data_IF_826285729602
#
_entry.id   IF_826285729602
#
_cell.length_a   1.000
_cell.length_b   1.000
_cell.length_c   1.000
_cell.angle_alpha   90.00
_cell.angle_beta   90.00
_cell.angle_gamma   90.00
#
_symmetry.space_group_name_H-M   'P 1'
#
loop_
_entity.id
_entity.type
_entity.pdbx_description
1 polymer ?
#
# COMPACT_ATOMS: atom_id res chain seq x y z
N UNK A 1 21.69 4.60 2.28
CA UNK A 1 21.23 5.67 3.33
C UNK A 1 19.75 5.03 3.87
N UNK A 2 19.44 5.08 5.01
CA UNK A 2 18.49 4.33 5.61
C UNK A 2 17.52 5.05 5.74
N UNK A 3 15.97 5.14 4.56
CA UNK A 3 15.08 5.88 4.87
C UNK A 3 14.10 6.04 6.08
N UNK A 4 14.44 6.68 6.94
CA UNK A 4 13.61 7.43 8.09
C UNK A 4 12.38 7.14 7.82
N UNK A 5 11.49 6.18 8.18
CA UNK A 5 10.01 6.52 8.24
C UNK A 5 9.51 7.89 8.66
N UNK A 6 8.73 8.64 7.80
CA UNK A 6 8.29 10.14 8.39
C UNK A 6 8.14 10.30 10.17
N UNK A 7 8.70 11.09 10.86
CA UNK A 7 8.86 11.10 12.56
C UNK A 7 7.26 10.25 12.57
N UNK A 8 6.03 11.14 12.29
CA UNK A 8 4.70 10.58 12.23
C UNK A 8 4.30 9.48 12.43
N UNK A 9 4.91 8.64 10.77
CA UNK A 9 4.81 6.73 10.90
C UNK A 9 5.28 6.30 11.87
N UNK A 10 6.86 6.73 12.17
CA UNK A 10 7.87 5.87 13.21
C UNK A 10 6.92 5.92 14.49
N UNK A 11 6.87 7.36 15.10
CA UNK A 11 5.62 6.95 15.99
C UNK A 11 4.53 6.59 16.39
N UNK A 12 4.00 6.11 15.18
CA UNK A 12 2.63 5.10 15.29
C UNK A 12 2.82 3.36 15.30
N UNK A 13 4.20 3.63 14.54
CA UNK A 13 4.31 1.81 14.58
C UNK A 13 4.78 1.57 15.64
N UNK A 14 4.98 2.43 16.96
CA UNK A 14 5.86 2.25 17.80
C UNK A 14 4.78 1.56 19.26
N UNK A 15 3.42 2.59 18.84
CA UNK A 15 2.24 2.62 19.92
C UNK A 15 1.25 1.38 19.42
N UNK A 16 1.41 0.93 18.27
CA UNK A 16 0.16 0.18 17.64
C UNK A 16 1.09 -1.30 17.84
N UNK A 17 -0.10 -2.27 18.83
CA UNK A 17 -0.43 -3.52 18.39
C UNK A 17 -0.14 -3.82 17.31
N UNK A 18 0.19 -5.03 16.47
CA UNK A 18 0.61 -5.30 15.32
C UNK A 18 -0.62 -4.98 14.63
N UNK A 19 -0.61 -4.33 13.94
CA UNK A 19 -1.48 -4.06 12.58
C UNK A 19 -3.08 -5.28 13.03
N UNK A 20 -4.52 -4.78 12.71
CA UNK A 20 -5.19 -5.69 12.69
C UNK A 20 -6.04 -5.24 11.96
N UNK A 21 -6.24 -5.97 10.61
CA UNK A 21 -7.31 -5.69 9.77
C UNK A 21 -8.50 -6.48 10.56
N UNK A 22 -9.30 -5.40 10.23
CA UNK A 22 -10.96 -5.59 10.73
C UNK A 22 -11.83 -7.12 9.92
N UNK A 23 -11.45 -6.85 8.28
CA UNK A 23 -12.21 -7.73 7.35
C UNK A 23 -11.46 -8.96 7.24
N UNK A 24 -11.17 -10.04 6.37
CA UNK A 24 -10.64 -10.81 5.70
C UNK A 24 -9.81 -10.33 4.52
N UNK A 25 -8.56 -10.36 4.25
CA UNK A 25 -7.75 -9.89 3.31
C UNK A 25 -8.52 -9.17 2.00
N UNK A 26 -8.95 -10.07 1.29
CA UNK A 26 -10.41 -10.27 0.00
C UNK A 26 -11.21 -8.96 0.38
N UNK A 27 -11.90 -8.64 1.64
CA UNK A 27 -12.39 -7.88 1.32
C UNK A 27 -12.33 -6.49 1.10
N UNK A 28 -10.92 -6.06 0.79
CA UNK A 28 -9.90 -4.89 0.75
C UNK A 28 -9.71 -4.95 -1.07
N UNK A 29 -9.89 -6.05 -1.22
CA UNK A 29 -9.64 -6.54 -2.96
C UNK A 29 -10.73 -5.64 -3.61
N UNK A 30 -9.82 -4.71 -4.97
CA UNK A 30 -11.14 -4.17 -6.16
C UNK A 30 -10.71 -2.73 -5.90
N UNK A 31 -11.13 -2.11 -7.24
CA UNK A 31 -11.01 -0.89 -7.83
C UNK A 31 -11.27 0.01 -7.45
N UNK A 32 -10.48 1.16 -7.00
CA UNK A 32 -10.57 2.50 -6.14
C UNK A 32 -10.61 3.74 -7.03
N UNK A 33 -11.45 3.70 -7.81
CA UNK A 33 -11.55 5.44 -8.87
C UNK A 33 -11.40 6.53 -7.52
N UNK A 34 -10.52 7.62 -8.42
CA UNK A 34 -10.75 8.87 -7.85
C UNK A 34 -11.82 9.87 -8.38
N UNK A 35 -12.78 10.87 -7.83
CA UNK A 35 -13.47 11.27 -7.95
C UNK A 35 -13.99 12.09 -9.38
N UNK A 36 -12.66 11.93 -10.09
CA UNK A 36 -13.13 12.68 -11.32
C UNK A 36 -13.31 11.38 -12.24
N UNK A 37 -12.73 9.88 -11.90
CA UNK A 37 -13.15 9.06 -12.90
C UNK A 37 -11.83 8.78 -13.76
N UNK A 38 -10.85 9.32 -14.09
CA UNK A 38 -9.73 9.41 -14.58
C UNK A 38 -8.31 8.61 -13.99
N UNK A 39 -8.34 8.04 -13.20
CA UNK A 39 -7.61 7.42 -12.30
C UNK A 39 -8.29 6.22 -11.31
N UNK A 40 -7.56 5.28 -11.35
CA UNK A 40 -7.88 4.38 -9.91
C UNK A 40 -6.60 3.32 -9.51
N UNK A 41 -7.03 3.15 -8.37
CA UNK A 41 -5.48 1.47 -7.80
C UNK A 41 -6.65 0.70 -7.85
N UNK A 42 -6.07 -0.75 -8.53
CA UNK A 42 -6.44 -1.95 -8.29
C UNK A 42 -5.64 -2.59 -7.00
N UNK A 43 -6.28 -2.90 -6.07
CA UNK A 43 -6.19 -3.88 -5.07
C UNK A 43 -6.23 -5.46 -5.55
N UNK A 44 -5.64 -6.47 -5.31
CA UNK A 44 -5.55 -7.81 -5.55
C UNK A 44 -5.52 -8.23 -4.40
N UNK A 45 -5.92 -9.15 -3.80
CA UNK A 45 -5.66 -10.48 -3.03
C UNK A 45 -4.38 -11.61 -3.61
N UNK A 46 -3.04 -11.46 -2.93
CA UNK A 46 -2.10 -12.33 -3.71
C UNK A 46 -2.35 -13.63 -2.87
N UNK A 47 -2.89 -14.73 -3.75
CA UNK A 47 -3.87 -16.18 -2.74
C UNK A 47 -2.10 -17.12 -2.46
N UNK A 48 -0.73 -16.41 -3.32
CA UNK A 48 0.34 -17.39 -3.64
C UNK A 48 1.36 -16.73 -2.27
N UNK A 49 1.50 -15.27 -1.85
CA UNK A 49 2.20 -14.66 -0.96
C UNK A 49 1.38 -14.20 0.50
N UNK A 50 0.01 -14.57 0.52
CA UNK A 50 -1.23 -14.51 1.71
C UNK A 50 -1.30 -12.86 1.94
N UNK A 51 -1.20 -11.56 0.62
CA UNK A 51 -1.61 -10.33 1.45
C UNK A 51 -2.05 -9.86 0.08
N UNK A 52 -1.66 -8.57 0.38
CA UNK A 52 -2.44 -7.50 -0.73
C UNK A 52 -1.63 -6.81 -1.86
N UNK A 53 -1.65 -6.93 -2.66
CA UNK A 53 -0.86 -5.98 -3.74
C UNK A 53 -1.43 -4.73 -4.08
N UNK A 54 -1.53 -3.50 -4.70
CA UNK A 54 -1.96 -2.45 -5.27
C UNK A 54 -0.89 -2.01 -6.49
N UNK A 55 -1.80 -1.87 -7.56
CA UNK A 55 -1.24 -1.40 -8.94
C UNK A 55 -1.88 0.05 -9.05
N UNK A 56 -1.02 1.03 -9.75
CA UNK A 56 -1.52 2.36 -10.17
C UNK A 56 -2.23 1.95 -11.76
N UNK A 57 -3.19 2.28 -12.17
CA UNK A 57 -4.36 1.67 -13.29
C UNK A 57 -4.39 0.72 -13.37
N UNK A 58 -4.39 -0.34 -12.93
CA UNK A 58 -4.86 -1.92 -12.85
C UNK A 58 -3.67 -2.71 -12.97
N UNK A 59 -3.55 -4.31 -12.87
CA UNK A 59 -2.35 -4.63 -12.86
C UNK A 59 -1.26 -5.20 -14.34
N UNK A 60 -1.75 -4.69 -15.22
CA UNK A 60 -0.36 -4.29 -15.71
C UNK A 60 0.48 -3.36 -16.40
N UNK A 61 0.68 -2.75 -15.34
CA UNK A 61 1.44 -1.45 -15.30
C UNK A 61 2.70 -2.13 -14.36
N UNK A 62 3.85 -1.31 -14.68
CA UNK A 62 5.39 -2.15 -14.04
C UNK A 62 5.18 -1.68 -12.68
N UNK A 63 4.31 -0.73 -11.66
CA UNK A 63 4.02 0.13 -10.29
C UNK A 63 2.67 -0.93 -9.81
N UNK A 64 3.64 -2.67 -9.63
CA UNK A 64 2.56 -2.77 -8.73
C UNK A 64 3.23 -3.02 -7.20
N UNK A 65 2.94 -3.00 -6.43
CA UNK A 65 3.42 -3.12 -4.70
C UNK A 65 2.99 -3.88 -3.97
N UNK A 66 3.28 -4.48 -3.09
CA UNK A 66 2.98 -5.19 -1.74
C UNK A 66 2.08 -3.84 -0.66
N UNK A 67 1.26 -4.60 -0.61
CA UNK A 67 0.83 -3.79 0.91
C UNK A 67 1.00 -4.53 2.04
N UNK A 68 2.20 -3.65 3.05
CA UNK A 68 2.14 -3.92 4.26
C UNK A 68 1.06 -3.34 5.27
N UNK A 69 0.48 -4.25 6.07
CA UNK A 69 -0.15 -3.44 7.51
C UNK A 69 0.56 -2.51 8.37
N UNK A 70 -0.03 -1.55 8.54
CA UNK A 70 0.43 -0.26 9.21
C UNK A 70 0.36 -0.63 10.32
N UNK A 71 -1.33 -0.44 10.84
CA UNK A 71 -2.41 -0.10 11.89
C UNK A 71 -3.60 -0.42 11.16
N UNK A 72 -4.45 -0.58 12.08
CA UNK A 72 -6.55 -0.85 12.18
C UNK A 72 -6.70 -0.64 10.67
N UNK A 73 -6.91 -1.45 9.51
CA UNK A 73 -7.38 -1.56 8.07
C UNK A 73 -6.41 -0.32 7.29
N UNK A 74 -5.31 -0.21 8.23
CA UNK A 74 -4.16 0.92 7.33
C UNK A 74 -3.03 -0.24 6.59
N UNK A 75 -2.66 0.32 5.63
CA UNK A 75 -2.21 -0.09 4.39
C UNK A 75 -1.24 0.57 4.05
N UNK A 76 0.26 0.36 4.01
CA UNK A 76 1.30 1.07 3.50
C UNK A 76 2.32 0.24 2.43
N UNK A 77 2.89 0.67 1.54
CA UNK A 77 3.91 0.78 0.46
C UNK A 77 5.34 0.97 0.95
N UNK A 78 6.13 0.56 0.39
CA UNK A 78 7.37 1.26 0.33
C UNK A 78 7.66 1.37 -1.57
N UNK A 79 7.96 2.85 -1.32
CA UNK A 79 8.72 3.19 -2.96
C UNK A 79 9.99 2.44 -3.35
N UNK A 80 10.29 2.29 -4.34
CA UNK A 80 12.26 1.94 -4.99
C UNK A 80 12.52 3.39 -4.72
N UNK A 81 14.05 3.18 -4.69
CA UNK A 81 14.40 4.27 -5.09
C UNK A 81 14.13 5.84 -6.08
N UNK A 82 14.41 4.13 -7.44
CA UNK A 82 14.14 5.03 -8.60
C UNK A 82 12.69 5.85 -8.60
N UNK A 83 11.70 5.11 -8.03
CA UNK A 83 10.04 5.45 -7.95
C UNK A 83 10.42 6.34 -7.13
N UNK A 84 11.41 7.05 -6.25
CA UNK A 84 11.16 7.83 -5.04
C UNK A 84 11.32 9.32 -6.08
N UNK A 85 12.77 9.18 -6.89
CA UNK A 85 13.27 10.13 -7.76
C UNK A 85 12.65 10.69 -8.73
N UNK A 86 12.23 9.37 -9.50
CA UNK A 86 11.31 10.19 -10.38
C UNK A 86 10.21 11.09 -10.21
N UNK A 87 9.52 10.52 -8.49
CA UNK A 87 8.66 11.58 -8.41
C UNK A 87 9.16 12.91 -7.72
N UNK A 88 10.17 13.19 -7.82
CA UNK A 88 11.14 14.02 -6.87
C UNK A 88 10.79 14.45 -5.60
N UNK A 89 10.92 13.15 -4.41
CA UNK A 89 10.95 12.90 -3.14
C UNK A 89 12.51 12.36 -3.22
#
# INVERSE_FOLDING_TARGET
MWMQLPKEMAKARSKSSPGKHTQPLSAYAGRYCNKVGNWFIEVVHDDVEDGLRFSFQGRWTTQSHRLELFGTDTFCWALTEAESRARGR
#
